data_IF_431267797343
#
_entry.id   IF_431267797343
#
_cell.length_a   1.000
_cell.length_b   1.000
_cell.length_c   1.000
_cell.angle_alpha   90.00
_cell.angle_beta   90.00
_cell.angle_gamma   90.00
#
_symmetry.space_group_name_H-M   'P 1'
#
loop_
_entity.id
_entity.type
_entity.pdbx_description
1 polymer ?
#
# COMPACT_ATOMS: atom_id res chain seq x y z
N UNK A 1 7.95 1.49 17.54
CA UNK A 1 6.75 1.53 17.97
C UNK A 1 5.97 0.88 16.13
N UNK A 2 5.22 0.03 16.95
CA UNK A 2 4.45 -0.98 15.57
C UNK A 2 3.26 0.42 14.80
N UNK A 3 3.67 0.64 13.44
CA UNK A 3 3.21 0.71 12.28
C UNK A 3 1.71 0.16 12.05
N UNK A 4 0.29 0.46 12.05
CA UNK A 4 -0.69 0.15 11.67
C UNK A 4 -0.31 -0.45 9.81
N UNK A 5 -1.08 -1.83 10.65
CA UNK A 5 -0.81 -2.60 8.67
C UNK A 5 -1.70 -1.97 7.86
N UNK A 6 -1.34 -1.61 6.07
CA UNK A 6 -2.22 -1.32 5.24
C UNK A 6 -2.06 -2.11 4.20
N UNK A 7 -3.35 -2.78 3.67
CA UNK A 7 -3.40 -3.57 2.62
C UNK A 7 -4.06 -2.55 1.30
N UNK A 8 -3.25 -2.91 0.09
CA UNK A 8 -3.56 -2.05 -0.89
C UNK A 8 -4.12 -2.99 -2.26
N UNK A 9 -5.19 -3.61 -2.56
CA UNK A 9 -5.43 -4.16 -3.83
C UNK A 9 -5.56 -3.38 -4.91
N UNK A 10 -4.79 -4.06 -5.93
CA UNK A 10 -4.54 -3.45 -7.29
C UNK A 10 -3.04 -2.45 -7.67
N UNK A 11 -2.60 -2.87 -8.58
CA UNK A 11 -0.98 -2.50 -8.94
C UNK A 11 -1.50 -1.19 -9.72
N UNK A 12 -2.13 -0.50 -10.45
CA UNK A 12 -2.38 0.04 -11.24
C UNK A 12 -2.20 1.56 -10.61
N UNK A 13 -2.32 2.61 -11.05
CA UNK A 13 -1.87 3.86 -11.01
C UNK A 13 -2.41 4.47 -9.72
N UNK A 14 -3.94 4.10 -9.41
CA UNK A 14 -4.34 4.48 -8.45
C UNK A 14 -4.09 4.26 -6.94
N UNK A 15 -3.47 2.59 -7.04
CA UNK A 15 -3.36 1.65 -6.33
C UNK A 15 -1.62 2.16 -5.71
N UNK A 16 -0.93 2.52 -6.66
CA UNK A 16 0.84 2.84 -6.67
C UNK A 16 0.76 4.35 -6.24
N UNK A 17 -0.19 4.84 -6.81
CA UNK A 17 0.06 6.07 -5.94
C UNK A 17 -0.43 6.26 -4.73
N UNK A 18 -1.52 5.32 -4.13
CA UNK A 18 -1.55 5.49 -3.00
C UNK A 18 -0.50 4.74 -2.13
N UNK A 19 0.19 3.62 -2.69
CA UNK A 19 1.61 3.23 -2.13
C UNK A 19 2.62 3.98 -1.93
N UNK A 20 2.81 5.13 -2.85
CA UNK A 20 4.04 6.10 -2.61
C UNK A 20 3.53 6.63 -1.67
N UNK A 21 2.42 7.77 -1.48
CA UNK A 21 2.16 8.51 -0.39
C UNK A 21 1.90 7.09 1.27
N UNK A 22 1.48 6.41 0.86
CA UNK A 22 1.15 5.85 2.18
C UNK A 22 2.28 4.99 3.16
N UNK A 23 3.38 4.79 2.14
CA UNK A 23 4.34 3.61 2.35
C UNK A 23 5.58 4.17 3.99
N UNK A 24 5.35 5.71 4.00
CA UNK A 24 6.08 6.18 5.13
C UNK A 24 5.77 6.28 5.90
N UNK A 25 3.99 6.28 6.59
CA UNK A 25 3.40 5.79 7.69
C UNK A 25 3.02 4.78 8.39
N UNK A 26 2.52 3.17 7.20
CA UNK A 26 2.18 2.31 7.42
C UNK A 26 3.07 1.19 7.19
N UNK A 27 2.72 0.21 8.08
CA UNK A 27 3.37 -1.43 7.30
C UNK A 27 2.91 -2.12 5.85
N UNK A 28 3.01 -1.43 4.59
CA UNK A 28 2.02 -1.49 3.61
C UNK A 28 2.48 -3.27 2.32
N UNK A 29 1.11 -3.22 2.45
CA UNK A 29 1.48 -4.76 1.47
C UNK A 29 0.35 -4.68 0.17
N UNK A 30 1.16 -4.63 -0.92
CA UNK A 30 0.22 -4.37 -1.92
C UNK A 30 -0.08 -5.77 -2.70
N UNK A 31 -1.22 -5.97 -3.30
CA UNK A 31 -1.56 -7.40 -3.79
C UNK A 31 -2.34 -6.70 -5.40
N UNK A 32 -1.87 -7.94 -6.24
CA UNK A 32 -2.12 -7.69 -7.59
C UNK A 32 -3.33 -8.95 -8.16
N UNK A 33 -4.38 -8.86 -8.62
CA UNK A 33 -4.62 -10.11 -9.31
C UNK A 33 -3.66 -10.79 -9.95
N UNK A 34 -2.77 -11.20 -9.81
CA UNK A 34 -1.73 -12.10 -10.82
C UNK A 34 -0.93 -13.34 -10.30
#
# INVERSE_FOLDING_TARGET
MNRPRLAIIGTGVAGLGCAHFLHAHFDLTVFEQN
#
